data_IF_640893674898
#
_entry.id   IF_640893674898
#
_cell.length_a   1.000
_cell.length_b   1.000
_cell.length_c   1.000
_cell.angle_alpha   90.00
_cell.angle_beta   90.00
_cell.angle_gamma   90.00
#
_symmetry.space_group_name_H-M   'P 1'
#
loop_
_entity.id
_entity.type
_entity.pdbx_description
1 polymer ?
#
# COMPACT_ATOMS: atom_id res chain seq x y z
N UNK A 1 -8.60 -15.24 20.65
CA UNK A 1 -7.54 -13.68 21.43
C UNK A 1 -6.93 -12.79 20.55
N UNK A 2 -7.85 -11.72 20.50
CA UNK A 2 -7.27 -10.68 19.69
C UNK A 2 -6.14 -9.72 20.73
N UNK A 3 -4.96 -10.43 20.49
CA UNK A 3 -3.83 -10.16 21.03
C UNK A 3 -3.02 -9.80 20.19
N UNK A 4 -2.63 -8.07 20.80
CA UNK A 4 -1.46 -7.50 20.12
C UNK A 4 -1.10 -5.72 20.67
N UNK A 5 -2.41 -5.23 20.36
CA UNK A 5 -2.60 -3.84 20.86
C UNK A 5 -2.66 -3.88 22.26
N UNK A 6 -2.65 -4.50 23.24
CA UNK A 6 -2.64 -4.58 24.39
C UNK A 6 -1.24 -3.69 25.42
N UNK A 7 0.07 -3.91 24.86
CA UNK A 7 0.79 -3.34 24.95
C UNK A 7 1.04 -1.87 24.86
N UNK A 8 0.15 -0.81 24.00
CA UNK A 8 -0.25 0.61 23.67
C UNK A 8 -1.50 0.83 24.35
N UNK A 9 -2.35 -0.04 25.28
CA UNK A 9 -3.30 0.51 25.78
C UNK A 9 -4.76 0.02 25.16
N UNK A 10 -4.89 -0.88 23.60
CA UNK A 10 -5.59 -0.33 22.57
C UNK A 10 -5.89 -2.17 22.46
N UNK A 11 -6.84 -2.61 23.22
CA UNK A 11 -7.67 -3.87 23.75
C UNK A 11 -8.94 -3.39 22.94
N UNK A 12 -9.29 -4.81 22.08
CA UNK A 12 -10.91 -4.75 21.30
C UNK A 12 -11.96 -3.88 21.94
N UNK A 13 -12.01 -4.57 23.40
CA UNK A 13 -12.69 -3.37 23.99
C UNK A 13 -12.93 -1.66 24.26
N UNK A 14 -11.36 -1.18 24.54
CA UNK A 14 -11.04 -0.15 24.39
C UNK A 14 -11.15 0.31 23.27
N UNK A 15 -11.12 -0.12 21.74
CA UNK A 15 -11.17 -0.05 20.66
C UNK A 15 -13.30 0.08 20.70
N UNK A 16 -13.84 -0.92 20.82
CA UNK A 16 -15.29 -1.10 20.73
C UNK A 16 -16.28 0.46 21.24
N UNK A 17 -15.42 0.35 22.89
CA UNK A 17 -15.68 1.85 23.70
C UNK A 17 -15.62 3.15 22.79
N UNK A 18 -14.40 3.23 22.49
CA UNK A 18 -13.84 4.22 21.60
C UNK A 18 -14.39 4.72 20.46
N UNK A 19 -14.88 3.42 19.52
CA UNK A 19 -15.60 3.63 18.08
C UNK A 19 -17.22 4.13 19.11
N UNK A 20 -17.97 3.28 20.07
CA UNK A 20 -19.27 3.87 20.74
C UNK A 20 -19.07 5.28 21.22
N UNK A 21 -18.28 5.70 21.53
CA UNK A 21 -18.21 7.06 22.21
C UNK A 21 -17.90 7.99 20.77
N UNK A 22 -17.07 7.83 19.73
CA UNK A 22 -16.85 8.43 18.92
C UNK A 22 -18.54 8.64 18.06
N UNK A 23 -18.82 7.25 17.91
CA UNK A 23 -20.22 7.60 17.44
C UNK A 23 -21.60 7.95 17.91
N UNK A 24 -21.61 8.14 19.37
CA UNK A 24 -22.21 9.13 20.53
C UNK A 24 -22.01 10.56 20.04
N UNK A 25 -20.97 10.91 19.66
CA UNK A 25 -20.50 12.50 19.61
C UNK A 25 -20.66 12.69 18.05
N UNK A 26 -21.00 11.74 17.24
CA UNK A 26 -20.84 11.95 15.72
C UNK A 26 -19.87 12.30 15.12
N UNK A 27 -19.08 11.54 15.26
CA UNK A 27 -17.26 11.40 15.15
C UNK A 27 -17.45 9.92 14.85
N UNK A 28 -17.67 9.63 13.54
CA UNK A 28 -17.90 8.26 12.77
C UNK A 28 -16.36 8.12 12.49
N UNK A 29 -15.86 6.90 12.14
CA UNK A 29 -14.79 6.47 11.23
C UNK A 29 -15.00 7.37 10.31
N UNK A 30 -13.61 8.38 9.68
CA UNK A 30 -13.59 8.99 8.58
C UNK A 30 -12.94 8.30 7.74
N UNK A 31 -12.08 7.39 7.87
CA UNK A 31 -11.13 6.74 6.38
C UNK A 31 -12.38 5.73 5.63
N UNK A 32 -12.67 5.91 4.49
CA UNK A 32 -13.16 4.78 3.72
C UNK A 32 -12.39 4.57 2.95
N UNK A 33 -11.57 4.92 2.53
CA UNK A 33 -9.94 4.63 1.80
C UNK A 33 -8.75 4.32 2.51
N UNK A 34 -7.65 3.57 2.01
CA UNK A 34 -6.28 3.25 2.75
C UNK A 34 -5.37 3.38 1.06
N UNK A 35 -4.05 4.17 1.41
CA UNK A 35 -2.92 4.01 0.89
C UNK A 35 -2.05 3.64 1.62
N UNK A 36 -1.59 2.72 1.95
CA UNK A 36 -0.14 1.90 2.26
C UNK A 36 0.95 2.12 1.25
N UNK A 37 2.08 2.76 1.88
CA UNK A 37 3.08 2.59 1.24
C UNK A 37 4.17 1.73 2.39
N UNK A 38 4.53 0.83 1.33
CA UNK A 38 5.03 -0.52 1.93
C UNK A 38 6.59 -0.17 1.82
N UNK A 39 7.53 0.37 2.50
CA UNK A 39 9.07 0.31 1.86
C UNK A 39 9.61 -1.09 2.70
N UNK A 40 9.93 -2.17 1.96
CA UNK A 40 10.00 -3.12 2.82
C UNK A 40 12.21 -3.21 2.65
N UNK A 41 12.31 -3.70 3.70
CA UNK A 41 13.61 -4.03 3.95
C UNK A 41 13.98 -2.89 5.47
N UNK A 42 13.63 -2.30 6.29
CA UNK A 42 13.90 -1.68 7.35
C UNK A 42 14.25 -0.40 7.12
N UNK A 43 13.54 0.27 6.77
CA UNK A 43 14.12 1.87 6.77
C UNK A 43 14.64 2.40 8.07
N UNK A 44 15.50 3.03 8.11
CA UNK A 44 16.32 3.19 9.04
C UNK A 44 15.63 4.80 9.70
N UNK A 45 15.21 4.12 11.31
CA UNK A 45 14.62 4.95 11.70
C UNK A 45 15.77 6.57 12.30
N UNK A 46 16.68 5.80 13.10
CA UNK A 46 17.96 6.35 13.21
C UNK A 46 18.40 7.80 12.31
N UNK A 47 18.47 7.31 11.04
CA UNK A 47 18.84 7.81 9.83
C UNK A 47 17.35 8.60 9.04
N UNK A 48 16.36 9.22 9.72
CA UNK A 48 15.40 9.29 9.29
C UNK A 48 14.67 10.25 10.65
N UNK A 49 13.60 9.79 10.77
CA UNK A 49 12.91 10.41 11.79
C UNK A 49 13.02 10.62 13.52
N UNK A 50 14.09 9.70 13.91
CA UNK A 50 13.81 9.82 14.94
C UNK A 50 16.11 9.94 15.45
N UNK A 51 16.57 10.69 15.15
CA UNK A 51 17.84 11.23 14.91
C UNK A 51 18.23 11.07 16.73
N UNK A 52 19.66 10.39 16.92
CA UNK A 52 19.98 10.39 18.17
C UNK A 52 21.37 11.34 18.36
N UNK A 53 21.16 12.36 18.14
CA UNK A 53 22.63 13.02 17.82
C UNK A 53 23.33 12.92 19.63
N UNK A 54 23.35 13.03 20.62
CA UNK A 54 23.90 12.79 21.34
C UNK A 54 24.45 11.62 21.52
N UNK A 55 24.21 11.07 20.76
CA UNK A 55 24.94 9.24 20.97
C UNK A 55 25.84 9.25 20.22
N UNK A 56 27.02 7.80 21.07
CA UNK A 56 27.92 7.81 19.90
C UNK A 56 27.99 7.77 18.70
N UNK A 57 29.06 8.20 17.33
CA UNK A 57 29.05 8.00 16.09
C UNK A 57 28.78 6.92 15.96
N UNK A 58 28.96 5.63 16.08
CA UNK A 58 28.60 4.39 15.72
C UNK A 58 27.19 4.11 16.13
N UNK A 59 26.22 4.72 16.57
CA UNK A 59 25.01 4.97 16.16
C UNK A 59 24.08 5.80 15.90
N UNK A 60 24.37 7.42 16.09
CA UNK A 60 23.80 8.43 15.32
C UNK A 60 24.18 8.41 13.96
N UNK A 61 25.04 7.62 13.37
CA UNK A 61 25.42 7.89 12.00
C UNK A 61 26.22 9.24 11.17
N UNK A 62 26.30 9.85 10.10
CA UNK A 62 26.76 10.53 9.74
C UNK A 62 25.69 12.07 9.48
N UNK A 63 24.73 11.71 9.64
CA UNK A 63 23.61 12.80 8.99
C UNK A 63 23.76 13.73 10.12
N UNK A 64 23.37 14.93 9.36
CA UNK A 64 22.71 16.62 10.60
C UNK A 64 21.71 15.87 10.95
N UNK A 65 21.35 16.96 12.21
CA UNK A 65 19.89 17.22 12.49
C UNK A 65 19.07 18.04 11.99
N UNK A 66 18.22 18.57 11.69
CA UNK A 66 17.28 19.46 11.19
C UNK A 66 16.03 20.18 11.78
N UNK A 67 15.43 20.89 12.17
CA UNK A 67 13.94 21.13 12.76
C UNK A 67 13.27 20.61 12.34
N UNK A 68 11.80 20.60 12.75
CA UNK A 68 10.67 20.48 12.10
C UNK A 68 9.72 21.40 12.29
N UNK A 69 8.57 21.92 11.65
CA UNK A 69 7.75 22.23 11.78
C UNK A 69 7.32 22.37 13.00
N UNK A 70 7.20 21.41 13.63
CA UNK A 70 6.66 20.80 15.54
C UNK A 70 7.82 21.54 16.29
N UNK A 71 8.08 22.57 17.30
CA UNK A 71 8.87 22.87 17.92
C UNK A 71 9.32 21.68 19.01
N UNK A 72 10.61 21.57 19.18
CA UNK A 72 12.01 20.55 19.72
C UNK A 72 11.25 19.36 18.94
N UNK A 73 10.80 19.06 18.11
CA UNK A 73 11.11 17.74 17.00
C UNK A 73 12.04 18.30 16.15
N UNK A 74 12.55 16.98 15.94
CA UNK A 74 13.91 17.12 14.73
C UNK A 74 14.01 16.00 14.01
N UNK A 75 14.73 15.65 13.16
CA UNK A 75 14.62 14.80 11.77
C UNK A 75 16.26 14.85 11.44
N UNK A 76 16.44 13.74 10.58
CA UNK A 76 17.76 13.81 9.63
C UNK A 76 17.88 15.08 8.69
N UNK A 77 18.72 15.74 8.26
CA UNK A 77 19.04 16.37 6.88
C UNK A 77 18.29 15.86 5.43
N UNK A 78 17.89 15.09 5.61
CA UNK A 78 17.84 13.45 4.52
C UNK A 78 16.24 13.93 4.12
N UNK A 79 15.75 14.23 5.07
CA UNK A 79 13.77 14.86 4.90
C UNK A 79 13.73 15.62 5.16
N UNK A 80 13.94 16.69 4.79
CA UNK A 80 13.72 17.87 4.60
C UNK A 80 12.54 18.57 4.52
N UNK A 81 11.74 18.09 3.53
CA UNK A 81 10.23 18.02 3.03
C UNK A 81 9.71 17.92 4.07
N UNK A 82 9.74 16.45 4.42
CA UNK A 82 8.77 15.57 5.33
C UNK A 82 8.90 16.38 6.60
N UNK A 83 10.24 17.19 7.17
CA UNK A 83 10.57 18.24 8.87
C UNK A 83 9.40 19.29 8.57
N UNK A 84 9.29 20.26 7.01
CA UNK A 84 8.15 21.48 7.07
C UNK A 84 6.90 20.96 7.24
N UNK A 85 6.45 19.54 6.71
CA UNK A 85 5.39 19.26 6.67
C UNK A 85 4.92 18.39 7.79
N UNK A 86 5.92 18.37 9.02
CA UNK A 86 5.52 17.55 9.98
C UNK A 86 3.91 17.54 11.24
N UNK A 87 3.63 18.73 11.02
CA UNK A 87 2.09 18.82 11.08
C UNK A 87 0.88 18.29 10.40
N UNK A 88 1.81 17.66 9.50
CA UNK A 88 0.43 17.13 8.78
C UNK A 88 0.15 15.54 8.56
N UNK A 89 0.74 15.07 9.58
CA UNK A 89 1.21 13.43 9.96
C UNK A 89 1.31 13.31 11.58
N UNK A 90 1.05 11.93 11.77
CA UNK A 90 1.68 11.63 12.79
C UNK A 90 2.74 10.24 12.60
N UNK A 91 3.57 10.48 13.79
CA UNK A 91 4.70 9.46 13.78
C UNK A 91 5.03 8.58 14.87
N UNK A 92 5.12 7.22 15.20
CA UNK A 92 4.78 6.62 16.22
C UNK A 92 6.52 5.85 15.66
N UNK A 93 7.03 6.54 16.55
CA UNK A 93 8.14 6.15 17.01
C UNK A 93 8.66 4.92 18.20
N UNK A 94 7.56 4.99 18.52
CA UNK A 94 7.85 3.58 19.79
C UNK A 94 7.47 2.45 19.10
N UNK A 95 6.99 2.28 17.69
CA UNK A 95 6.35 1.02 17.06
C UNK A 95 7.62 0.01 16.96
N UNK A 96 7.58 -0.93 17.05
CA UNK A 96 7.97 -2.50 16.83
C UNK A 96 7.69 -3.55 16.77
N UNK A 97 7.28 -4.19 15.70
CA UNK A 97 7.19 -5.92 15.76
C UNK A 97 7.84 -6.57 16.42
N UNK A 98 8.89 -6.58 17.07
CA UNK A 98 10.04 -7.34 17.84
C UNK A 98 9.99 -8.98 16.71
N UNK A 99 10.11 -8.74 15.28
CA UNK A 99 10.73 -10.00 14.30
C UNK A 99 11.31 -9.31 13.35
N UNK A 100 12.84 -9.55 13.00
CA UNK A 100 13.67 -9.11 12.31
C UNK A 100 13.60 -10.02 11.15
N UNK A 101 12.97 -10.79 10.82
CA UNK A 101 13.08 -11.71 9.49
C UNK A 101 11.72 -11.28 8.45
N UNK A 102 12.50 -10.90 7.30
CA UNK A 102 11.26 -10.01 6.65
C UNK A 102 10.19 -10.58 6.30
N UNK A 103 10.46 -12.03 5.64
CA UNK A 103 8.85 -12.55 5.55
C UNK A 103 8.08 -12.35 6.39
N UNK A 104 8.23 -13.50 7.43
CA UNK A 104 7.20 -13.22 8.62
C UNK A 104 7.21 -12.05 9.57
N UNK A 105 7.82 -11.27 9.55
CA UNK A 105 7.69 -9.48 9.52
C UNK A 105 6.68 -8.54 8.53
N UNK A 106 6.77 -8.94 7.51
CA UNK A 106 5.81 -8.82 6.00
C UNK A 106 4.44 -8.93 6.61
N UNK A 107 4.60 -10.40 6.58
CA UNK A 107 3.28 -10.85 7.36
C UNK A 107 2.77 -10.38 8.21
N UNK A 108 3.02 -10.18 9.13
CA UNK A 108 2.58 -9.59 10.54
C UNK A 108 2.28 -8.03 10.75
N UNK A 109 3.22 -7.49 9.75
CA UNK A 109 2.86 -6.10 10.22
C UNK A 109 1.86 -6.04 9.04
N UNK A 110 1.31 -6.36 7.49
CA UNK A 110 0.57 -6.30 7.24
C UNK A 110 -0.81 -6.75 7.45
N UNK A 111 -0.78 -7.84 8.23
CA UNK A 111 -1.98 -8.85 8.51
C UNK A 111 -3.08 -8.37 9.82
N UNK A 112 -1.74 -7.88 10.79
CA UNK A 112 -1.82 -7.95 12.92
C UNK A 112 -1.72 -9.11 12.66
N UNK A 113 -1.26 -9.93 12.70
CA UNK A 113 -0.98 -11.35 13.08
C UNK A 113 0.17 -12.11 12.75
N UNK A 114 0.80 -12.53 13.97
CA UNK A 114 2.21 -13.25 13.91
C UNK A 114 1.90 -14.73 13.21
N UNK A 115 2.82 -15.20 12.22
CA UNK A 115 3.35 -16.10 11.50
C UNK A 115 2.62 -17.74 12.19
N UNK A 116 1.35 -18.05 11.37
CA UNK A 116 1.36 -19.11 11.93
C UNK A 116 0.89 -20.38 10.24
N UNK A 117 2.43 -21.32 10.59
CA UNK A 117 2.47 -22.11 9.67
C UNK A 117 1.12 -22.70 8.82
N UNK A 118 -0.04 -23.12 9.86
CA UNK A 118 -1.19 -23.53 9.95
C UNK A 118 -2.03 -22.60 9.14
N UNK A 119 -1.97 -21.78 9.31
CA UNK A 119 -3.40 -20.72 8.64
C UNK A 119 -2.29 -19.34 7.68
N UNK A 120 -3.05 -19.15 6.91
CA UNK A 120 -2.84 -17.81 6.20
C UNK A 120 -3.60 -17.00 6.87
N UNK A 121 -2.66 -15.60 7.26
CA UNK A 121 -3.56 -14.34 7.34
C UNK A 121 -3.92 -13.56 6.77
N UNK A 122 -5.16 -13.15 6.28
CA UNK A 122 -5.29 -12.21 4.94
C UNK A 122 -4.84 -10.93 5.44
N UNK A 123 -4.41 -9.80 4.68
CA UNK A 123 -3.62 -8.47 4.23
C UNK A 123 -4.67 -7.74 4.72
N UNK A 124 -4.65 -6.14 5.59
CA UNK A 124 -5.60 -5.22 5.42
C UNK A 124 -6.41 -5.09 4.32
N UNK A 125 -5.68 -5.04 3.14
CA UNK A 125 -6.02 -4.59 1.96
C UNK A 125 -7.34 -5.75 1.59
N UNK A 126 -7.21 -7.05 1.55
CA UNK A 126 -7.90 -8.52 1.71
C UNK A 126 -9.33 -8.33 2.33
N UNK A 127 -8.56 -7.73 3.54
CA UNK A 127 -9.98 -7.85 4.75
C UNK A 127 -10.78 -6.60 4.33
N UNK A 128 -10.12 -5.67 3.53
CA UNK A 128 -11.44 -4.74 3.46
C UNK A 128 -11.93 -4.31 2.04
N UNK A 129 -11.27 -5.70 1.35
CA UNK A 129 -11.80 -5.95 -0.09
C UNK A 129 -12.97 -7.11 0.32
N UNK A 130 -13.12 -7.77 1.02
CA UNK A 130 -13.97 -8.91 1.87
C UNK A 130 -15.14 -8.01 2.43
N UNK A 131 -15.42 -6.81 3.30
CA UNK A 131 -16.12 -6.60 3.84
C UNK A 131 -17.00 -5.46 3.17
N UNK A 132 -16.17 -4.39 1.88
CA UNK A 132 -16.26 -3.52 1.74
C UNK A 132 -16.70 -3.88 0.16
N UNK A 133 -16.16 -4.74 -0.35
CA UNK A 133 -16.35 -4.98 -1.78
C UNK A 133 -16.19 -4.16 -2.81
N UNK A 134 -16.68 -4.44 -4.54
CA UNK A 134 -16.43 -3.27 -5.22
C UNK A 134 -17.30 -1.46 -5.17
N UNK A 135 -16.47 -0.76 -5.33
CA UNK A 135 -17.56 0.20 -4.83
C UNK A 135 -17.37 1.04 -6.35
N UNK A 136 -16.86 0.77 -7.11
CA UNK A 136 -16.69 1.03 -9.00
C UNK A 136 -16.45 -0.18 -9.73
N UNK A 137 -16.23 0.11 -10.83
CA UNK A 137 -15.85 -1.20 -12.17
C UNK A 137 -14.44 -1.68 -11.69
N UNK A 138 -13.33 -0.92 -10.73
CA UNK A 138 -12.39 -1.26 -10.13
C UNK A 138 -11.84 -2.01 -9.04
N UNK A 139 -11.07 -2.83 -8.71
CA UNK A 139 -11.28 -3.89 -7.99
C UNK A 139 -10.48 -3.08 -6.76
N UNK A 140 -11.39 -3.78 -5.49
CA UNK A 140 -11.28 -2.61 -4.25
C UNK A 140 -9.91 -3.13 -3.38
N UNK A 141 -8.99 -3.43 -4.22
CA UNK A 141 -7.63 -3.45 -3.55
C UNK A 141 -6.94 -3.73 -4.58
N UNK A 142 -5.56 -3.09 -4.72
CA UNK A 142 -4.46 -2.67 -5.41
C UNK A 142 -3.55 -2.53 -5.07
N UNK A 143 -2.49 -3.43 -5.31
CA UNK A 143 -0.91 -3.50 -5.25
C UNK A 143 -0.21 -2.85 -6.27
N UNK A 144 0.74 -1.69 -6.37
CA UNK A 144 1.39 -1.17 -7.43
C UNK A 144 2.73 -1.38 -6.91
N UNK A 145 3.89 -0.96 -7.66
CA UNK A 145 5.51 -1.23 -7.28
C UNK A 145 5.89 -2.61 -7.39
N UNK A 146 6.61 -2.74 -6.49
CA UNK A 146 7.44 -4.28 -6.46
C UNK A 146 6.86 -5.27 -5.81
N UNK A 147 7.05 -6.64 -5.95
CA UNK A 147 6.63 -7.94 -5.34
C UNK A 147 7.24 -7.89 -3.65
N UNK A 148 5.76 -8.46 -3.01
CA UNK A 148 6.08 -8.95 -1.87
C UNK A 148 6.53 -10.13 -1.59
N UNK A 149 7.06 -10.36 -0.45
CA UNK A 149 7.37 -11.65 -0.05
C UNK A 149 6.09 -12.99 0.47
N UNK A 150 5.63 -13.62 -0.49
CA UNK A 150 4.67 -14.44 -0.17
C UNK A 150 5.03 -15.83 0.58
N UNK A 151 5.99 -15.86 0.31
CA UNK A 151 6.81 -17.51 1.35
C UNK A 151 5.70 -17.67 2.81
N UNK A 152 5.81 -16.53 3.26
CA UNK A 152 4.57 -16.55 4.90
C UNK A 152 3.41 -15.89 4.75
N UNK A 153 2.70 -16.12 3.30
CA UNK A 153 1.26 -15.51 3.34
C UNK A 153 1.31 -13.81 3.69
N UNK A 154 2.57 -13.29 3.49
CA UNK A 154 2.57 -11.76 3.26
C UNK A 154 1.42 -10.92 1.80
N UNK A 155 1.07 -10.58 1.62
CA UNK A 155 0.68 -9.87 0.52
C UNK A 155 -0.49 -10.60 -0.29
N UNK A 156 -1.46 -10.98 0.43
CA UNK A 156 -2.26 -12.69 -0.18
C UNK A 156 -3.48 -12.27 0.76
N UNK A 157 -4.60 -12.89 0.22
CA UNK A 157 -6.18 -13.05 0.65
C UNK A 157 -6.03 -14.13 1.98
N UNK A 158 -5.44 -14.51 2.21
CA UNK A 158 -4.80 -16.00 2.76
C UNK A 158 -6.26 -16.53 3.15
N UNK A 159 -7.18 -16.63 4.31
CA UNK A 159 -8.43 -17.36 4.38
C UNK A 159 -9.21 -17.44 3.81
N UNK A 160 -9.13 -15.84 3.12
CA UNK A 160 -11.00 -14.61 2.62
C UNK A 160 -10.77 -15.73 0.98
N UNK A 161 -10.16 -15.95 0.43
CA UNK A 161 -10.17 -16.95 -0.94
C UNK A 161 -9.40 -15.97 -1.85
N UNK A 162 -9.12 -16.26 -2.91
CA UNK A 162 -8.41 -15.28 -4.64
C UNK A 162 -8.77 -14.64 -4.37
N UNK A 163 -10.21 -14.11 -4.56
CA UNK A 163 -10.72 -12.95 -4.99
C UNK A 163 -10.56 -12.04 -4.81
N UNK A 164 -10.31 -12.25 -3.29
CA UNK A 164 -9.73 -10.99 -2.28
C UNK A 164 -7.95 -10.22 -2.53
N UNK A 165 -7.56 -11.41 -3.09
CA UNK A 165 -6.36 -11.20 -3.12
C UNK A 165 -6.20 -9.45 -3.90
N UNK A 166 -4.75 -9.05 -3.88
CA UNK A 166 -4.57 -7.26 -5.08
C UNK A 166 -4.91 -7.78 -6.29
N UNK A 167 -5.63 -6.96 -6.90
CA UNK A 167 -4.77 -6.77 -8.35
C UNK A 167 -3.18 -6.22 -8.37
N UNK A 168 -2.65 -6.82 -9.03
CA UNK A 168 -1.44 -6.17 -8.88
C UNK A 168 -0.93 -6.04 -10.23
N UNK A 169 -0.43 -5.00 -9.91
CA UNK A 169 0.28 -3.72 -10.99
C UNK A 169 2.07 -3.30 -11.06
N UNK A 170 2.65 -4.19 -11.43
CA UNK A 170 4.30 -4.52 -11.33
C UNK A 170 4.78 -3.69 -12.28
N UNK A 171 4.07 -2.65 -13.34
CA UNK A 171 4.71 -2.04 -14.36
C UNK A 171 5.04 -0.59 -13.44
N UNK A 172 6.40 -0.12 -14.27
CA UNK A 172 6.67 1.41 -13.65
C UNK A 172 5.78 2.24 -14.40
N UNK A 173 5.05 3.19 -13.49
CA UNK A 173 3.85 4.12 -14.10
C UNK A 173 5.02 5.45 -14.68
N UNK A 174 6.35 5.63 -14.14
CA UNK A 174 6.93 6.71 -14.91
C UNK A 174 7.76 5.70 -16.67
N UNK A 175 7.45 4.79 -16.60
CA UNK A 175 7.83 4.13 -18.01
C UNK A 175 6.94 4.75 -19.26
N UNK A 176 8.08 5.38 -20.45
CA UNK A 176 7.73 5.70 -21.35
C UNK A 176 6.27 4.89 -22.23
N UNK A 177 6.22 3.82 -22.11
CA UNK A 177 5.76 2.48 -22.63
C UNK A 177 4.27 1.37 -21.27
N UNK A 178 4.06 2.84 -20.44
CA UNK A 178 3.14 2.32 -19.38
C UNK A 178 2.06 2.00 -19.82
N UNK A 179 1.73 0.75 -19.76
CA UNK A 179 0.62 0.15 -19.68
C UNK A 179 -0.13 -1.16 -19.00
N UNK A 180 -0.98 -1.19 -18.73
CA UNK A 180 -1.74 -1.99 -17.44
C UNK A 180 -1.96 -3.43 -18.74
N UNK A 181 -1.02 -4.47 -18.32
CA UNK A 181 -0.99 -5.61 -18.86
C UNK A 181 -2.47 -6.83 -19.32
N UNK A 182 -2.53 -6.44 -17.88
CA UNK A 182 -4.16 -7.09 -17.37
C UNK A 182 -5.55 -6.42 -17.23
N UNK A 183 -5.19 -5.37 -18.18
CA UNK A 183 -6.75 -4.50 -18.76
C UNK A 183 -6.63 -3.88 -20.21
N UNK A 184 -5.77 -4.55 -20.62
CA UNK A 184 -5.64 -4.10 -22.39
C UNK A 184 -5.47 -5.45 -23.12
N UNK A 185 -6.76 -5.88 -24.29
CA UNK A 185 -6.42 -6.78 -24.89
C UNK A 185 -5.21 -7.04 -25.30
N UNK A 186 -4.39 -8.06 -25.73
CA UNK A 186 -3.25 -8.33 -26.22
C UNK A 186 -3.56 -8.30 -27.62
N UNK A 187 -2.48 -7.55 -28.15
CA UNK A 187 -2.25 -7.38 -29.84
C UNK A 187 -3.25 -8.10 -30.43
N UNK A 188 -3.81 -7.59 -31.53
CA UNK A 188 -4.75 -8.52 -32.48
C UNK A 188 -5.67 -9.29 -31.96
N UNK A 189 -6.10 -9.16 -30.74
CA UNK A 189 -7.47 -9.14 -29.98
C UNK A 189 -8.30 -8.08 -29.90
N UNK A 190 -9.77 -7.87 -30.47
CA UNK A 190 -10.55 -6.74 -30.73
C UNK A 190 -11.37 -7.15 -29.56
N UNK A 191 -11.89 -5.69 -29.00
CA UNK A 191 -12.86 -6.12 -28.07
C UNK A 191 -14.16 -6.76 -28.29
N UNK A 192 -14.96 -6.67 -29.88
CA UNK A 192 -16.00 -7.51 -30.62
C UNK A 192 -15.42 -8.80 -30.51
N UNK A 193 -14.05 -9.56 -30.24
CA UNK A 193 -13.57 -10.96 -30.19
C UNK A 193 -13.98 -11.58 -28.74
N UNK A 194 -13.19 -10.63 -27.63
CA UNK A 194 -13.55 -10.77 -26.28
C UNK A 194 -15.03 -10.98 -26.11
N UNK A 195 -15.72 -10.25 -26.39
CA UNK A 195 -17.57 -10.10 -26.41
C UNK A 195 -17.94 -11.60 -26.66
N UNK A 196 -17.19 -11.82 -28.28
CA UNK A 196 -17.74 -13.17 -28.61
C UNK A 196 -17.65 -14.15 -27.60
N UNK A 197 -15.99 -14.38 -27.08
CA UNK A 197 -15.64 -15.66 -26.50
C UNK A 197 -16.38 -15.47 -24.77
N UNK A 198 -16.82 -14.11 -24.50
CA UNK A 198 -17.75 -13.89 -22.94
C UNK A 198 -18.93 -14.63 -23.54
N UNK A 199 -19.75 -14.61 -24.85
CA UNK A 199 -21.37 -14.79 -24.76
C UNK A 199 -20.68 -16.73 -25.13
N UNK A 200 -19.79 -17.03 -26.01
CA UNK A 200 -19.56 -17.82 -26.24
C UNK A 200 -19.41 -19.31 -23.99
N UNK A 201 -18.87 -18.30 -23.87
CA UNK A 201 -18.28 -19.02 -22.35
C UNK A 201 -19.59 -19.30 -21.75
N UNK A 202 -20.43 -18.06 -21.36
CA UNK A 202 -21.65 -18.29 -20.69
C UNK A 202 -22.64 -19.47 -21.47
N UNK A 203 -23.32 -19.84 -22.46
CA UNK A 203 -23.25 -20.79 -23.31
C UNK A 203 -23.24 -21.96 -22.78
N UNK A 204 -21.80 -22.39 -22.50
CA UNK A 204 -21.37 -23.85 -22.64
C UNK A 204 -21.72 -23.69 -20.87
N UNK A 205 -21.17 -22.59 -19.97
CA UNK A 205 -21.21 -22.43 -18.30
C UNK A 205 -22.31 -23.02 -18.22
N UNK A 206 -24.01 -22.46 -19.23
CA UNK A 206 -25.38 -22.92 -18.83
C UNK A 206 -24.93 -24.02 -19.49
N UNK A 207 -24.69 -24.53 -20.25
CA UNK A 207 -25.06 -26.04 -20.58
C UNK A 207 -24.05 -27.23 -19.73
N UNK A 208 -23.21 -26.81 -18.96
CA UNK A 208 -22.74 -27.45 -18.13
C UNK A 208 -23.49 -27.53 -16.52
N UNK A 209 -24.13 -26.39 -16.04
CA UNK A 209 -24.65 -25.73 -14.89
C UNK A 209 -26.53 -26.61 -14.80
N UNK A 210 -26.88 -27.66 -16.06
CA UNK A 210 -27.51 -28.35 -15.93
C UNK A 210 -27.77 -29.95 -15.80
N UNK A 211 -26.36 -29.95 -15.70
CA UNK A 211 -25.91 -31.34 -15.31
C UNK A 211 -24.76 -31.56 -13.82
N UNK A 212 -25.10 -30.50 -13.28
CA UNK A 212 -24.09 -30.35 -12.31
C UNK A 212 -24.62 -30.16 -10.27
N UNK A 213 -24.41 -31.05 -9.73
CA UNK A 213 -24.74 -31.18 -8.45
C UNK A 213 -24.54 -30.03 -7.32
N UNK A 214 -23.63 -28.76 -7.82
CA UNK A 214 -23.21 -28.02 -6.88
C UNK A 214 -23.11 -26.32 -7.41
N UNK A 215 -24.33 -25.85 -7.97
CA UNK A 215 -24.26 -24.36 -8.35
C UNK A 215 -23.79 -23.13 -7.77
N UNK A 216 -23.68 -23.36 -6.08
CA UNK A 216 -23.36 -22.21 -5.94
C UNK A 216 -21.78 -21.66 -6.05
N UNK A 217 -20.97 -22.86 -6.27
CA UNK A 217 -19.07 -22.49 -6.24
C UNK A 217 -19.27 -21.92 -7.67
N UNK A 218 -20.26 -22.09 -8.73
CA UNK A 218 -19.76 -21.72 -10.30
C UNK A 218 -19.88 -19.98 -9.97
N UNK A 219 -21.51 -19.89 -9.08
CA UNK A 219 -22.00 -18.60 -9.12
C UNK A 219 -20.87 -17.02 -8.42
N UNK A 220 -20.21 -18.02 -7.48
CA UNK A 220 -18.94 -16.88 -7.01
C UNK A 220 -18.07 -16.65 -8.01
N UNK A 221 -17.60 -17.69 -9.12
CA UNK A 221 -16.80 -17.64 -10.11
C UNK A 221 -17.22 -17.03 -10.81
N UNK A 222 -18.48 -17.61 -11.35
CA UNK A 222 -19.16 -15.87 -12.46
C UNK A 222 -18.71 -14.82 -12.07
N UNK A 223 -19.51 -14.23 -10.65
CA UNK A 223 -19.59 -13.18 -10.24
C UNK A 223 -18.16 -12.57 -10.34
N UNK A 224 -17.07 -13.10 -10.28
CA UNK A 224 -15.08 -12.66 -10.46
C UNK A 224 -15.00 -12.70 -12.10
N UNK A 225 -15.57 -13.73 -12.67
CA UNK A 225 -15.17 -13.63 -14.05
C UNK A 225 -16.03 -12.18 -14.82
N UNK A 226 -17.35 -11.98 -13.95
CA UNK A 226 -17.88 -10.92 -14.80
C UNK A 226 -17.31 -9.36 -14.50
N UNK A 227 -17.35 -9.33 -12.54
CA UNK A 227 -16.41 -8.32 -12.41
C UNK A 227 -14.87 -7.97 -13.11
N UNK A 228 -14.28 -9.24 -13.63
CA UNK A 228 -12.64 -8.96 -14.49
C UNK A 228 -13.35 -8.38 -15.79
N UNK A 229 -14.46 -9.30 -16.41
CA UNK A 229 -14.28 -8.30 -17.61
C UNK A 229 -15.09 -7.30 -17.58
N UNK A 230 -15.90 -6.42 -16.69
CA UNK A 230 -15.97 -5.23 -16.56
C UNK A 230 -14.96 -4.51 -16.32
N UNK A 231 -14.31 -5.11 -15.44
CA UNK A 231 -12.73 -3.99 -15.21
C UNK A 231 -11.75 -3.76 -16.83
N UNK A 232 -11.94 -5.13 -17.48
CA UNK A 232 -11.11 -5.16 -18.83
C UNK A 232 -11.77 -4.15 -20.01
N UNK A 233 -13.17 -4.10 -19.75
CA UNK A 233 -14.08 -3.59 -20.65
C UNK A 233 -14.53 -1.94 -20.40
N UNK A 234 -14.32 -1.87 -19.08
CA UNK A 234 -14.41 -0.26 -18.79
C UNK A 234 -13.70 0.91 -18.68
N UNK A 235 -14.34 2.06 -19.95
CA UNK A 235 -13.33 2.79 -20.01
C UNK A 235 -12.85 4.26 -18.87
N UNK A 236 -13.59 3.60 -18.02
CA UNK A 236 -13.79 4.53 -16.54
C UNK A 236 -11.88 3.71 -16.40
N UNK A 237 -11.90 2.19 -16.08
CA UNK A 237 -10.78 1.65 -15.86
C UNK A 237 -9.77 2.19 -16.36
N UNK A 238 -9.53 1.99 -17.68
CA UNK A 238 -8.49 2.78 -18.47
C UNK A 238 -8.31 4.33 -18.36
N UNK A 239 -9.42 4.93 -17.81
CA UNK A 239 -8.87 6.30 -17.54
C UNK A 239 -8.60 6.41 -16.11
N UNK A 240 -8.45 5.61 -15.30
CA UNK A 240 -7.84 5.23 -13.65
C UNK A 240 -6.25 5.04 -13.71
N UNK A 241 -5.95 4.26 -14.89
CA UNK A 241 -4.82 3.96 -15.01
C UNK A 241 -3.62 5.03 -15.69
N UNK A 242 -4.67 6.05 -16.76
CA UNK A 242 -4.06 6.64 -17.64
C UNK A 242 -3.23 7.64 -16.63
N UNK A 243 -2.03 7.42 -16.33
CA UNK A 243 -1.11 8.74 -15.86
C UNK A 243 -1.22 9.66 -16.52
N UNK A 244 -0.93 9.63 -18.07
CA UNK A 244 -0.09 10.03 -19.52
C UNK A 244 -1.39 11.21 -19.34
N UNK A 245 -2.56 11.37 -18.76
CA UNK A 245 -3.53 12.54 -18.71
C UNK A 245 -3.13 13.35 -17.78
N UNK A 246 -2.72 12.82 -16.56
CA UNK A 246 -2.27 13.60 -15.48
C UNK A 246 -1.38 14.91 -16.10
N UNK A 247 -1.20 16.25 -15.64
CA UNK A 247 -0.64 17.38 -15.92
C UNK A 247 0.94 17.31 -15.58
N UNK A 248 1.85 17.51 -16.39
CA UNK A 248 3.03 17.44 -16.79
C UNK A 248 3.91 17.76 -15.40
N UNK A 249 2.99 19.43 -14.76
CA UNK A 249 3.65 19.73 -13.50
C UNK A 249 3.48 19.05 -12.48
N UNK A 250 2.44 19.05 -11.91
CA UNK A 250 2.01 17.43 -11.08
C UNK A 250 2.38 16.17 -11.28
N UNK A 251 2.63 15.52 -12.28
CA UNK A 251 3.85 14.76 -12.47
C UNK A 251 5.23 15.01 -12.12
N UNK A 252 5.43 15.64 -12.36
CA UNK A 252 6.87 16.74 -12.23
C UNK A 252 7.63 16.92 -10.71
N UNK A 253 6.02 17.49 -10.02
CA UNK A 253 5.97 17.46 -8.37
C UNK A 253 5.91 16.25 -7.71
N UNK A 254 5.56 15.12 -8.09
CA UNK A 254 5.98 13.78 -7.24
C UNK A 254 6.73 13.07 -7.74
N UNK A 255 7.41 13.57 -8.81
CA UNK A 255 8.75 13.05 -9.00
C UNK A 255 8.65 11.95 -10.39
N UNK A 256 9.52 12.62 -11.15
CA UNK A 256 9.76 11.49 -12.39
C UNK A 256 10.30 9.98 -12.10
N UNK A 257 10.47 9.31 -11.24
CA UNK A 257 10.33 7.66 -11.05
C UNK A 257 9.40 7.29 -10.80
N UNK A 258 9.62 5.95 -10.36
CA UNK A 258 8.96 4.84 -10.30
C UNK A 258 8.31 4.75 -8.84
N UNK A 259 8.53 5.25 -7.70
CA UNK A 259 7.58 5.69 -6.42
C UNK A 259 6.94 6.37 -6.40
N UNK A 260 7.29 7.70 -7.05
CA UNK A 260 6.31 8.97 -7.18
C UNK A 260 5.52 8.61 -8.24
N UNK A 261 5.92 8.42 -9.01
CA UNK A 261 4.48 8.02 -10.20
C UNK A 261 3.32 7.13 -9.20
N UNK A 262 4.33 6.21 -8.55
CA UNK A 262 2.99 5.01 -8.16
C UNK A 262 2.42 5.75 -7.05
N UNK A 263 3.36 6.71 -6.13
CA UNK A 263 2.21 7.53 -5.21
C UNK A 263 0.75 8.27 -6.33
N UNK A 264 1.35 8.82 -7.73
CA UNK A 264 0.37 9.65 -7.78
C UNK A 264 -0.77 8.80 -8.68
N UNK A 265 -0.01 7.07 -8.86
CA UNK A 265 -1.44 6.52 -9.45
C UNK A 265 -1.91 6.35 -8.25
N UNK A 266 -1.57 5.80 -7.14
CA UNK A 266 -2.76 5.52 -6.00
C UNK A 266 -3.75 6.72 -5.94
N UNK A 267 -3.54 7.48 -5.65
CA UNK A 267 -4.14 8.75 -5.67
C UNK A 267 -5.48 8.49 -6.30
N UNK A 268 -5.24 8.58 -7.73
CA UNK A 268 -5.98 8.40 -9.03
C UNK A 268 -6.96 7.14 -8.83
N UNK A 269 -6.01 5.80 -8.33
CA UNK A 269 -7.55 4.96 -7.79
C UNK A 269 -8.37 5.00 -6.85
N UNK A 270 -7.58 5.89 -5.48
CA UNK A 270 -8.32 6.27 -4.99
C UNK A 270 -9.58 6.98 -5.37
N UNK A 271 -9.64 7.97 -5.78
CA UNK A 271 -10.28 9.02 -7.16
C UNK A 271 -11.73 7.85 -7.88
N UNK A 272 -10.98 7.27 -8.70
CA UNK A 272 -11.96 6.39 -9.15
C UNK A 272 -12.78 5.23 -8.25
N UNK A 273 -12.37 5.10 -7.21
CA UNK A 273 -13.36 4.40 -6.06
C UNK A 273 -12.35 3.10 -5.43
N UNK A 274 -10.96 3.07 -6.09
CA UNK A 274 -10.68 2.12 -5.30
C UNK A 274 -10.60 2.09 -3.87
N UNK A 275 -10.53 0.85 -3.29
CA UNK A 275 -10.84 1.39 -1.80
C UNK A 275 -9.60 1.39 -0.72
N UNK A 276 -8.49 0.41 -1.11
CA UNK A 276 -6.74 0.13 -0.96
C UNK A 276 -6.02 0.31 -1.82
N UNK A 277 -5.49 0.72 -1.31
CA UNK A 277 -3.99 0.68 -2.48
C UNK A 277 -2.70 0.59 -1.40
N UNK A 278 -1.98 -0.25 -2.12
CA UNK A 278 -0.44 -0.21 -1.52
C UNK A 278 0.26 0.22 -2.57
N UNK A 279 1.42 0.71 -1.80
CA UNK A 279 2.50 1.32 -2.94
C UNK A 279 3.90 0.80 -2.30
N UNK A 280 4.21 -0.45 -2.62
CA UNK A 280 5.21 -1.09 -2.64
C UNK A 280 7.02 -0.61 -2.92
N UNK A 281 7.67 -0.51 -2.63
CA UNK A 281 9.30 -0.15 -2.74
C UNK A 281 9.74 -0.72 -1.90
N UNK A 282 10.96 -1.68 -2.60
CA UNK A 282 11.69 -2.41 -2.12
C UNK A 282 12.99 -2.03 -2.57
N UNK A 283 14.32 -2.96 -1.33
CA UNK A 283 15.78 -2.57 -1.58
C UNK A 283 16.23 -1.15 -1.00
N UNK A 284 14.87 -1.61 0.20
CA UNK A 284 15.42 -0.54 2.02
C UNK A 284 16.37 -1.58 2.83
N UNK A 285 16.60 -2.89 2.66
CA UNK A 285 17.43 -4.21 3.23
C UNK A 285 19.32 -3.52 3.03
N UNK A 286 19.69 -2.30 3.50
CA UNK A 286 20.73 -2.00 3.48
C UNK A 286 21.88 -3.00 3.97
N UNK A 287 22.30 -3.61 4.06
CA UNK A 287 23.67 -4.11 4.50
C UNK A 287 24.62 -3.44 4.88
N UNK A 288 24.84 -3.11 3.26
CA UNK A 288 26.40 -2.10 3.34
C UNK A 288 26.01 -0.89 2.70
N UNK A 289 26.82 0.12 2.70
CA UNK A 289 26.14 1.62 2.21
C UNK A 289 25.40 2.40 2.83
N UNK A 290 24.42 1.74 3.67
CA UNK A 290 22.98 2.73 4.03
C UNK A 290 23.04 3.95 3.89
N UNK A 291 23.94 4.61 4.50
CA UNK A 291 24.12 6.41 4.49
C UNK A 291 23.74 6.84 2.68
N UNK A 292 24.82 6.30 1.80
CA UNK A 292 25.03 6.90 0.72
C UNK A 292 23.76 5.99 0.06
N UNK A 293 22.77 5.34 -0.13
CA UNK A 293 21.87 4.96 -0.15
C UNK A 293 20.79 5.69 0.08
N UNK A 294 20.52 5.53 1.32
CA UNK A 294 19.28 6.36 1.98
C UNK A 294 19.79 8.12 0.97
N UNK A 295 20.70 8.98 1.29
CA UNK A 295 20.92 9.94 0.54
C UNK A 295 20.74 10.12 -0.49
N UNK A 296 21.30 9.52 -1.24
CA UNK A 296 20.98 9.44 -2.98
C UNK A 296 19.97 8.86 -3.94
N UNK A 297 19.48 8.03 -3.47
CA UNK A 297 18.49 7.19 -3.87
C UNK A 297 17.27 6.83 -3.06
N UNK A 298 17.15 6.43 -2.02
CA UNK A 298 15.86 5.93 -1.32
C UNK A 298 15.06 7.27 -0.90
N UNK A 299 15.46 8.03 -0.31
CA UNK A 299 14.70 9.40 0.75
C UNK A 299 14.56 10.65 -0.62
N UNK A 300 15.22 10.41 -1.54
CA UNK A 300 14.87 11.59 -1.88
C UNK A 300 13.42 11.59 -3.10
N UNK A 301 13.46 10.69 -3.36
CA UNK A 301 12.00 9.99 -4.11
C UNK A 301 10.51 10.50 -2.83
N UNK A 302 10.83 9.53 -1.88
CA UNK A 302 9.95 9.84 -0.18
C UNK A 302 9.67 11.04 -0.05
N UNK A 303 10.75 11.90 0.23
CA UNK A 303 10.77 13.09 0.58
C UNK A 303 10.16 14.11 -0.71
N UNK A 304 10.18 13.91 -1.45
CA UNK A 304 9.30 14.63 -2.34
C UNK A 304 8.03 14.14 -2.56
N UNK A 305 8.02 12.82 -2.76
CA UNK A 305 6.03 12.09 -3.25
C UNK A 305 5.36 12.22 -1.97
N UNK A 306 5.41 11.67 -0.71
CA UNK A 306 4.86 11.50 0.33
C UNK A 306 4.32 13.12 0.51
N UNK A 307 4.57 14.08 0.96
CA UNK A 307 3.84 15.74 1.38
C UNK A 307 3.68 16.01 -0.06
N UNK A 308 3.76 15.70 -1.28
CA UNK A 308 2.84 15.73 -2.76
C UNK A 308 1.48 15.28 -2.39
N UNK A 309 1.80 13.91 -2.14
CA UNK A 309 0.19 12.65 -2.12
C UNK A 309 -0.55 13.75 -1.29
N UNK A 310 0.42 13.58 0.01
CA UNK A 310 -0.90 14.01 0.52
C UNK A 310 -1.60 15.84 0.71
N UNK A 311 -0.89 16.61 0.48
CA UNK A 311 -1.35 17.81 -0.63
C UNK A 311 -2.41 17.20 -1.67
N UNK A 312 -2.08 16.90 -2.49
CA UNK A 312 -2.93 16.45 -3.53
C UNK A 312 -4.22 15.84 -3.08
N UNK A 313 -4.04 14.96 -2.27
CA UNK A 313 -5.13 14.88 -1.99
C UNK A 313 -6.53 15.32 -0.57
N UNK A 314 -5.92 16.66 -0.29
CA UNK A 314 -6.47 17.58 0.35
C UNK A 314 -6.78 18.65 -0.63
N UNK A 315 -6.35 19.11 -1.41
CA UNK A 315 -6.27 19.98 -3.18
C UNK A 315 -7.81 19.63 -3.48
N UNK A 316 -8.01 17.60 -3.33
CA UNK A 316 -8.80 17.00 -4.03
C UNK A 316 -10.27 16.94 -3.27
N UNK A 317 -9.99 17.21 -1.73
CA UNK A 317 -11.04 16.80 -0.86
C UNK A 317 -11.22 15.41 -0.03
N UNK A 318 -9.95 14.74 -0.73
CA UNK A 318 -10.03 12.75 -0.51
C UNK A 318 -9.15 12.78 0.95
N UNK A 319 -8.37 13.37 1.34
CA UNK A 319 -7.18 13.10 2.79
C UNK A 319 -8.13 13.46 3.74
N UNK A 320 -9.66 14.16 3.80
CA UNK A 320 -10.52 13.56 4.70
C UNK A 320 -10.90 12.08 5.43
N UNK A 321 -10.97 11.73 4.05
CA UNK A 321 -11.49 10.56 4.26
C UNK A 321 -10.59 9.12 3.97
N UNK A 322 -9.23 9.22 3.58
CA UNK A 322 -8.21 8.55 3.15
C UNK A 322 -7.05 8.62 4.05
N UNK A 323 -6.98 7.36 4.52
CA UNK A 323 -5.78 6.59 5.82
C UNK A 323 -4.62 6.68 5.12
N UNK A 324 -3.42 7.53 4.55
CA UNK A 324 -2.00 7.50 4.30
C UNK A 324 -0.98 7.18 5.55
N UNK A 325 -0.74 5.77 5.18
CA UNK A 325 0.34 4.83 6.04
C UNK A 325 1.39 4.90 5.90
N UNK A 326 2.44 4.84 5.89
CA UNK A 326 4.02 4.28 5.92
C UNK A 326 4.17 3.44 6.74
N UNK A 327 4.48 2.50 6.33
CA UNK A 327 5.35 1.18 7.52
C UNK A 327 6.10 0.75 6.97
N UNK A 328 7.16 0.13 7.28
CA UNK A 328 8.31 -0.92 7.07
C UNK A 328 8.22 -2.68 7.66
N UNK A 329 8.80 -3.49 7.34
CA UNK A 329 8.72 -4.78 8.00
C UNK A 329 8.93 -4.58 9.55
N UNK A 330 10.29 -4.04 9.32
CA UNK A 330 10.74 -3.75 11.05
C UNK A 330 11.71 -2.76 11.11
N UNK A 331 12.69 -2.16 12.17
CA UNK A 331 13.50 -1.12 12.42
C UNK A 331 14.99 -1.82 11.84
N UNK A 332 16.03 -0.67 12.41
CA UNK A 332 17.51 -1.01 11.68
C UNK A 332 18.08 -1.54 13.64
N UNK A 333 19.19 -2.02 13.58
CA UNK A 333 19.85 -2.02 14.78
C UNK A 333 20.42 -1.26 15.16
N UNK A 334 20.82 -0.26 16.55
CA UNK A 334 21.29 1.26 16.37
C UNK A 334 22.70 0.79 16.59
N UNK A 335 23.62 -0.10 16.45
CA UNK A 335 25.16 -0.19 16.30
C UNK A 335 25.09 -0.14 14.47
N UNK A 336 25.61 0.53 14.67
CA UNK A 336 26.25 0.38 12.57
C UNK A 336 27.28 -0.50 12.42
N UNK A 337 27.27 -0.97 11.33
CA UNK A 337 28.55 -2.22 11.46
C UNK A 337 29.69 -1.75 10.23
N UNK A 338 30.83 -2.01 10.23
CA UNK A 338 31.50 -2.15 9.53
C UNK A 338 31.51 -1.71 8.09
N UNK A 339 30.40 -2.14 7.31
CA UNK A 339 29.98 -1.68 6.16
C UNK A 339 29.19 -0.93 6.03
N UNK A 340 28.71 0.12 7.20
CA UNK A 340 28.05 1.11 7.09
C UNK A 340 26.48 0.39 6.82
N UNK A 341 26.06 -0.26 7.21
CA UNK A 341 24.57 -0.72 6.94
C UNK A 341 24.33 -1.44 9.03
#
# INVERSE_FOLDING_TARGET
>A
QVGGLAGLGLSLPTLLAGRRLAAARGEGARAENCILIWTRGGTSHHDTFDPKPDAPVSVRGEFGVIDTAIPGVRFTEIVPTMAREAKRYALLRGWNPRNGSHGTADQWVMSGRRFNPALSYPTYGSVVSYYRGFRSVLPPFVQLGSDIDRRYGGGTSGILGIEHNPFEMLADPNGKEFSVRDITPPKGISMTRVDRRRKMLAVIDSLQRQGELQPAAFDALDEYYTAAMNMITAPATKKAFDIGSEDVKLRDRYGRNRFGQSCLLARRLIQAGVRFVTVTDGGWDTHQNNFKSLKNSRIPPVDKALPQLLADLEDRGFLATTLVLWLTDFGRTPKINSASG
#
